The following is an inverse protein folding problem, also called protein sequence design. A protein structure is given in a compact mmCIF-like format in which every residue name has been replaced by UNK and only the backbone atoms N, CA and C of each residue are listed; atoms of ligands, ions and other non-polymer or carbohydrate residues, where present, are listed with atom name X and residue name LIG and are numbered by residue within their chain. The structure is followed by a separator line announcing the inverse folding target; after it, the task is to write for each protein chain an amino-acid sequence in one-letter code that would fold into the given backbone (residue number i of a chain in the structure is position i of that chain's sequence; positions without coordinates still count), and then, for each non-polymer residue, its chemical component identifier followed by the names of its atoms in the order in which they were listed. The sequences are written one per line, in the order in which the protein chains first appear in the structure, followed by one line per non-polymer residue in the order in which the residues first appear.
data_IF_497922180495
#
_entry.id   IF_497922180495
#
_cell.length_a   1.000
_cell.length_b   1.000
_cell.length_c   1.000
_cell.angle_alpha   90.00
_cell.angle_beta   90.00
_cell.angle_gamma   90.00
#
_symmetry.space_group_name_H-M   'P 1'
#
loop_
_entity.id
_entity.type
_entity.pdbx_description
1 polymer ?
#
# COMPACT_ATOMS: atom_id res chain seq x y z
N UNK A 1 -35.33 67.12 -26.04
CA UNK A 1 -34.01 65.87 -25.65
C UNK A 1 -34.63 64.60 -25.45
N UNK A 2 -34.51 63.60 -26.28
CA UNK A 2 -35.28 62.09 -26.10
C UNK A 2 -34.35 61.02 -25.06
N UNK A 3 -34.93 60.89 -24.08
CA UNK A 3 -33.82 60.11 -23.16
C UNK A 3 -33.68 58.42 -23.53
N UNK A 4 -33.30 58.21 -24.22
CA UNK A 4 -32.71 56.67 -24.40
C UNK A 4 -33.00 55.77 -23.16
N UNK A 5 -34.32 54.73 -23.41
CA UNK A 5 -33.94 53.82 -22.41
C UNK A 5 -33.30 52.67 -22.58
N UNK A 6 -32.80 52.33 -21.25
CA UNK A 6 -31.57 51.56 -20.91
C UNK A 6 -31.60 50.24 -21.44
N UNK A 7 -31.04 49.55 -22.42
CA UNK A 7 -30.85 48.84 -22.65
C UNK A 7 -31.35 47.61 -21.61
N UNK A 8 -32.93 46.67 -21.92
CA UNK A 8 -33.40 45.72 -20.62
C UNK A 8 -32.27 44.75 -21.02
N UNK A 9 -31.62 43.72 -20.25
CA UNK A 9 -31.00 42.70 -20.32
C UNK A 9 -32.20 41.49 -20.06
N UNK A 10 -32.14 40.79 -20.99
CA UNK A 10 -33.43 39.63 -21.02
C UNK A 10 -32.81 38.62 -20.42
N UNK A 11 -33.61 38.44 -19.37
CA UNK A 11 -33.64 37.47 -17.75
C UNK A 11 -33.45 35.73 -18.24
N UNK A 12 -33.86 35.28 -19.52
CA UNK A 12 -33.93 34.32 -19.64
C UNK A 12 -33.07 33.83 -20.45
N UNK A 13 -32.02 34.97 -21.72
CA UNK A 13 -30.74 34.51 -21.53
C UNK A 13 -29.64 34.33 -20.88
N UNK A 14 -29.74 35.41 -19.63
CA UNK A 14 -28.43 35.17 -18.47
C UNK A 14 -28.80 34.00 -17.92
N UNK A 15 -30.19 33.53 -17.80
CA UNK A 15 -30.04 32.51 -17.20
C UNK A 15 -29.52 30.98 -17.85
N UNK A 16 -29.73 30.92 -19.51
CA UNK A 16 -29.65 29.88 -20.20
C UNK A 16 -28.27 30.12 -20.04
N UNK A 17 -27.52 31.20 -20.12
CA UNK A 17 -25.58 31.41 -19.54
C UNK A 17 -25.67 30.92 -18.25
N UNK A 18 -26.08 30.48 -17.28
CA UNK A 18 -25.68 30.49 -16.42
C UNK A 18 -25.82 29.08 -16.09
N UNK A 19 -26.92 28.61 -16.75
CA UNK A 19 -27.27 26.74 -17.08
C UNK A 19 -26.30 25.84 -17.50
N UNK A 20 -25.87 26.96 -18.93
CA UNK A 20 -24.89 26.07 -19.90
C UNK A 20 -23.51 25.80 -18.87
N UNK A 21 -22.57 27.13 -18.19
CA UNK A 21 -21.97 27.12 -17.65
C UNK A 21 -21.99 26.48 -16.58
N UNK A 22 -23.28 25.77 -16.14
CA UNK A 22 -23.40 25.08 -15.19
C UNK A 22 -23.20 23.59 -15.27
N UNK A 23 -23.71 23.66 -16.20
CA UNK A 23 -23.72 22.27 -16.97
C UNK A 23 -21.81 21.55 -17.44
N UNK A 24 -21.41 23.25 -18.08
CA UNK A 24 -19.68 22.81 -18.55
C UNK A 24 -19.12 22.82 -17.13
N UNK A 25 -19.00 22.87 -16.22
CA UNK A 25 -18.25 23.14 -15.11
C UNK A 25 -18.65 21.91 -14.76
N UNK A 26 -20.06 21.66 -14.53
CA UNK A 26 -20.25 19.69 -14.01
C UNK A 26 -19.79 18.66 -15.03
N UNK A 27 -19.17 19.08 -15.61
CA UNK A 27 -19.12 17.96 -16.91
C UNK A 27 -17.41 18.00 -17.24
N UNK A 28 -16.65 19.15 -17.05
CA UNK A 28 -15.48 19.69 -16.98
C UNK A 28 -14.46 19.05 -15.65
N UNK A 29 -14.99 19.09 -14.50
CA UNK A 29 -14.96 19.07 -13.13
C UNK A 29 -14.21 17.10 -13.34
N UNK A 30 -13.40 16.83 -13.59
CA UNK A 30 -13.47 15.24 -13.50
C UNK A 30 -12.45 15.62 -12.10
N UNK A 31 -13.38 14.93 -11.13
CA UNK A 31 -12.92 14.30 -9.72
C UNK A 31 -12.12 13.70 -9.65
N UNK A 32 -10.37 13.67 -9.43
CA UNK A 32 -9.18 13.01 -9.71
C UNK A 32 -9.59 12.38 -8.21
N UNK A 33 -9.90 11.29 -8.45
CA UNK A 33 -9.69 10.21 -7.01
C UNK A 33 -8.70 9.57 -6.75
N UNK A 34 -8.27 10.82 -5.87
CA UNK A 34 -6.48 10.48 -5.59
C UNK A 34 -6.94 9.00 -5.38
N UNK A 35 -5.99 8.09 -5.98
CA UNK A 35 -5.71 6.39 -5.73
C UNK A 35 -4.92 6.75 -4.75
N UNK A 36 -5.02 7.26 -3.34
CA UNK A 36 -4.17 7.24 -2.38
C UNK A 36 -4.19 5.46 -2.08
N UNK A 37 -2.91 4.71 -1.19
CA UNK A 37 -2.17 3.62 -0.75
C UNK A 37 -3.56 3.11 0.03
N UNK A 38 -4.89 2.77 -0.12
CA UNK A 38 -5.84 2.05 0.83
C UNK A 38 -5.08 1.10 2.04
N UNK A 39 -4.82 1.72 3.22
CA UNK A 39 -4.02 1.76 4.03
C UNK A 39 -4.81 1.84 5.60
N UNK A 40 -5.53 0.52 6.34
CA UNK A 40 -6.22 0.11 6.72
C UNK A 40 -5.13 0.34 8.23
N UNK A 41 -5.29 1.42 8.99
CA UNK A 41 -4.85 1.64 10.46
C UNK A 41 -5.34 0.20 11.37
N UNK A 42 -4.58 -0.44 11.93
CA UNK A 42 -5.00 -1.36 12.60
C UNK A 42 -5.61 -0.51 13.97
N UNK A 43 -6.71 -0.77 14.62
CA UNK A 43 -7.33 -0.39 15.58
C UNK A 43 -6.25 -0.17 16.65
N UNK A 44 -6.41 0.96 17.20
CA UNK A 44 -5.28 1.28 19.07
C UNK A 44 -6.33 0.61 19.83
N UNK A 45 -6.00 -0.64 19.59
CA UNK A 45 -5.73 -1.96 21.06
C UNK A 45 -4.72 -1.24 21.97
N UNK A 46 -5.50 -1.06 23.27
CA UNK A 46 -4.45 -1.06 24.43
C UNK A 46 -3.90 -1.83 25.07
N UNK A 47 -2.25 -2.26 23.97
CA UNK A 47 -1.45 -3.22 24.30
C UNK A 47 -0.79 -2.72 25.85
N UNK A 48 -0.92 -3.72 26.99
CA UNK A 48 -0.26 -3.52 28.01
C UNK A 48 0.79 -3.78 28.28
N UNK A 49 1.59 -4.50 27.16
CA UNK A 49 2.73 -5.04 27.08
C UNK A 49 3.39 -4.95 25.68
N UNK A 50 3.65 -4.13 24.67
CA UNK A 50 4.00 -4.20 23.38
C UNK A 50 5.14 -5.98 23.38
N UNK A 51 4.45 -6.39 22.10
CA UNK A 51 5.53 -7.76 21.68
C UNK A 51 6.82 -7.41 21.75
N UNK A 52 7.97 -8.17 22.58
CA UNK A 52 9.06 -7.98 21.98
C UNK A 52 9.36 -8.44 20.91
N UNK A 53 9.54 -7.44 19.97
CA UNK A 53 10.14 -8.01 18.38
C UNK A 53 11.55 -8.27 18.50
N UNK A 54 12.01 -9.67 18.34
CA UNK A 54 13.61 -9.63 17.32
C UNK A 54 13.94 -8.99 16.64
N UNK A 55 15.23 -8.22 17.13
CA UNK A 55 16.07 -7.40 16.10
C UNK A 55 16.00 -8.38 14.20
N UNK A 56 16.33 -9.83 14.16
CA UNK A 56 16.39 -10.41 13.49
C UNK A 56 14.94 -10.32 12.44
N UNK A 57 14.06 -10.46 13.08
CA UNK A 57 12.82 -9.91 12.03
C UNK A 57 12.53 -8.56 11.96
N UNK A 58 13.07 -7.17 12.13
CA UNK A 58 12.77 -5.89 11.73
C UNK A 58 13.74 -5.94 9.93
N UNK A 59 13.34 -5.64 9.80
CA UNK A 59 13.42 -4.46 8.06
C UNK A 59 13.46 -3.51 8.26
N UNK A 60 15.04 -3.14 8.59
CA UNK A 60 15.31 -1.45 8.84
C UNK A 60 15.29 -0.66 7.44
N UNK A 61 14.46 -0.05 6.44
CA UNK A 61 14.37 0.64 5.52
C UNK A 61 14.67 2.52 6.07
N UNK A 62 15.89 3.19 5.62
CA UNK A 62 15.65 4.19 6.22
C UNK A 62 15.92 5.42 5.01
N UNK A 63 15.19 6.21 4.69
CA UNK A 63 15.74 7.45 3.59
C UNK A 63 15.87 8.48 4.18
N UNK A 64 16.98 9.03 3.88
CA UNK A 64 17.45 10.07 4.53
C UNK A 64 16.97 12.19 3.76
N UNK A 65 17.31 12.82 3.93
CA UNK A 65 17.03 14.23 3.53
C UNK A 65 17.67 14.52 2.02
N UNK A 66 18.47 13.57 1.75
CA UNK A 66 19.32 13.39 0.16
C UNK A 66 18.64 12.43 -0.70
N UNK A 67 17.48 11.76 0.02
CA UNK A 67 17.04 10.47 -1.04
C UNK A 67 17.24 9.91 -1.18
N UNK A 68 18.91 9.15 -0.40
CA UNK A 68 19.35 7.98 -0.39
C UNK A 68 18.60 6.99 0.57
N UNK A 69 18.82 5.94 0.07
CA UNK A 69 18.09 4.68 0.41
C UNK A 69 19.27 3.56 1.11
N UNK A 70 19.03 3.37 2.42
CA UNK A 70 19.54 2.44 3.38
C UNK A 70 18.87 1.52 3.76
N UNK A 71 19.22 -0.19 3.47
CA UNK A 71 18.46 -1.02 3.99
C UNK A 71 19.48 -1.72 4.81
N UNK A 72 18.95 -2.43 5.92
CA UNK A 72 19.97 -2.78 7.11
C UNK A 72 21.26 -1.95 7.22
N UNK A 73 21.31 -0.87 7.34
CA UNK A 73 22.72 0.52 7.35
C UNK A 73 23.29 -0.03 6.06
N UNK A 74 23.03 -0.26 4.88
CA UNK A 74 23.54 -0.15 3.88
C UNK A 74 23.19 0.50 2.97
N UNK A 75 24.05 1.28 1.93
CA UNK A 75 23.47 1.72 1.09
C UNK A 75 22.51 0.51 0.08
N UNK A 76 21.29 1.15 -0.86
CA UNK A 76 20.96 0.22 -1.84
C UNK A 76 20.19 1.12 -2.81
N UNK A 77 20.01 0.39 -3.95
CA UNK A 77 18.93 1.60 -5.14
C UNK A 77 17.39 1.02 -5.03
N UNK A 78 16.44 2.07 -5.11
CA UNK A 78 15.13 1.62 -4.86
C UNK A 78 14.62 0.46 -5.59
N UNK A 79 15.25 0.33 -7.34
CA UNK A 79 15.09 -0.77 -7.66
C UNK A 79 15.47 -2.43 -7.08
N UNK A 80 16.41 -2.28 -6.10
CA UNK A 80 16.79 -3.62 -5.38
C UNK A 80 15.95 -3.86 -4.08
N UNK A 81 15.16 -2.85 -3.99
CA UNK A 81 14.15 -3.08 -2.40
C UNK A 81 13.31 -3.79 -2.35
N UNK A 82 12.80 -4.30 -3.36
CA UNK A 82 11.77 -5.36 -4.04
C UNK A 82 12.23 -6.52 -3.53
N UNK A 83 13.56 -6.98 -3.96
CA UNK A 83 13.97 -8.42 -3.96
C UNK A 83 14.43 -8.50 -2.70
N UNK A 84 15.47 -7.22 -2.14
CA UNK A 84 15.62 -7.73 -1.01
C UNK A 84 14.84 -8.00 0.62
N UNK A 85 13.44 -6.83 0.42
CA UNK A 85 12.29 -7.56 0.86
C UNK A 85 11.52 -8.54 0.75
N UNK A 86 11.17 -9.46 -0.55
CA UNK A 86 11.45 -10.34 -0.46
C UNK A 86 11.91 -11.69 0.19
N UNK A 87 13.22 -11.54 -0.33
CA UNK A 87 14.10 -12.51 0.77
C UNK A 87 14.24 -12.03 2.03
N UNK A 88 14.00 -10.90 2.32
CA UNK A 88 13.57 -11.18 4.23
C UNK A 88 12.84 -11.79 4.84
N UNK A 89 11.59 -11.37 4.02
CA UNK A 89 9.90 -11.55 4.49
C UNK A 89 9.49 -13.52 3.88
N UNK A 90 10.64 -13.85 3.33
CA UNK A 90 10.31 -15.27 2.76
C UNK A 90 11.59 -16.29 3.23
N UNK A 91 12.37 -15.46 3.73
CA UNK A 91 13.52 -16.03 4.87
C UNK A 91 13.53 -17.91 5.08
N UNK A 92 12.33 -17.82 6.14
CA UNK A 92 12.30 -18.85 7.01
C UNK A 92 13.34 -19.30 8.17
N UNK A 93 13.41 -18.44 8.12
CA UNK A 93 14.90 -18.99 9.36
C UNK A 93 14.50 -19.38 10.83
N UNK A 94 13.17 -19.57 11.14
CA UNK A 94 12.76 -19.86 12.24
C UNK A 94 12.91 -21.11 12.52
N UNK A 95 12.62 -22.15 13.74
CA UNK A 95 13.31 -22.94 14.08
C UNK A 95 11.84 -23.46 15.27
N UNK A 96 11.38 -24.92 15.50
CA UNK A 96 10.47 -25.30 16.07
C UNK A 96 9.20 -24.24 15.91
N UNK A 97 8.44 -23.90 17.10
CA UNK A 97 7.39 -23.29 16.54
C UNK A 97 7.44 -22.22 15.23
N UNK A 98 8.23 -21.41 15.35
CA UNK A 98 8.97 -20.73 14.61
C UNK A 98 9.31 -20.87 12.56
N UNK A 99 9.10 -22.16 12.92
CA UNK A 99 9.39 -22.95 11.83
C UNK A 99 8.30 -22.31 10.72
N UNK A 100 8.66 -21.82 9.43
CA UNK A 100 8.06 -21.60 8.34
C UNK A 100 7.93 -22.85 7.17
N UNK A 101 7.08 -23.40 6.83
CA UNK A 101 6.85 -24.66 5.97
C UNK A 101 6.58 -24.36 4.23
N UNK A 102 6.21 -22.91 4.08
CA UNK A 102 6.11 -22.52 2.76
C UNK A 102 6.95 -21.83 2.31
N UNK A 103 7.66 -20.88 3.28
CA UNK A 103 8.68 -20.17 2.60
C UNK A 103 9.90 -20.45 1.58
N UNK A 104 10.42 -19.86 0.97
CA UNK A 104 11.26 -20.75 0.31
C UNK A 104 12.70 -19.93 -0.02
N UNK A 105 12.80 -19.32 0.47
CA UNK A 105 14.01 -18.23 0.89
C UNK A 105 15.50 -19.17 1.79
N UNK A 106 16.51 -18.31 1.89
CA UNK A 106 17.79 -18.81 2.17
C UNK A 106 17.63 -19.88 3.66
N UNK A 107 16.95 -19.75 4.62
CA UNK A 107 16.37 -20.17 5.79
C UNK A 107 17.68 -20.17 7.00
N UNK A 108 18.16 -18.61 6.96
CA UNK A 108 19.09 -17.97 7.47
C UNK A 108 18.83 -17.39 9.09
N UNK A 109 19.31 -18.20 9.87
CA UNK A 109 18.79 -17.98 11.59
C UNK A 109 19.28 -16.57 11.84
N UNK A 110 19.81 -15.68 11.37
CA UNK A 110 20.42 -14.04 11.44
C UNK A 110 19.60 -13.31 10.75
N UNK A 111 18.38 -14.05 9.56
CA UNK A 111 17.68 -13.29 9.50
C UNK A 111 16.23 -13.47 9.87
N UNK A 112 15.17 -13.12 9.14
CA UNK A 112 13.44 -13.26 9.86
C UNK A 112 12.71 -14.84 10.05
N UNK A 113 12.28 -14.73 11.12
CA UNK A 113 12.18 -16.03 11.69
C UNK A 113 10.84 -17.04 10.22
N UNK A 114 9.75 -16.34 10.38
CA UNK A 114 9.49 -16.51 9.47
C UNK A 114 8.08 -15.10 9.07
N UNK A 115 6.94 -14.98 8.17
CA UNK A 115 6.47 -13.75 7.63
C UNK A 115 5.60 -13.07 8.50
N UNK A 116 5.28 -14.13 9.61
CA UNK A 116 4.03 -13.64 10.39
C UNK A 116 4.67 -12.43 11.81
N UNK A 117 6.13 -13.01 11.74
CA UNK A 117 6.80 -12.47 12.67
C UNK A 117 7.58 -11.36 12.29
N UNK A 118 8.14 -11.41 10.76
CA UNK A 118 8.69 -10.25 9.71
C UNK A 118 7.94 -8.86 9.83
N UNK A 119 8.43 -8.08 10.41
CA UNK A 119 8.17 -6.74 10.55
C UNK A 119 9.30 -5.50 9.78
N UNK A 120 8.92 -4.85 8.42
CA UNK A 120 9.21 -4.07 7.95
C UNK A 120 9.02 -2.14 8.79
N UNK A 121 10.44 -1.74 8.97
CA UNK A 121 10.50 -0.64 9.68
C UNK A 121 11.02 0.72 8.58
N UNK A 122 9.95 1.38 8.10
CA UNK A 122 10.40 2.51 7.26
C UNK A 122 10.53 3.71 8.16
N UNK A 123 11.75 4.56 7.82
CA UNK A 123 11.73 6.02 8.26
C UNK A 123 12.34 6.76 7.73
N UNK A 124 11.54 7.84 7.45
CA UNK A 124 11.61 8.81 6.52
C UNK A 124 12.71 9.81 7.07
N UNK A 125 13.34 10.67 6.75
CA UNK A 125 13.10 12.39 7.38
C UNK A 125 12.35 13.24 6.84
N UNK A 126 12.23 14.19 7.20
CA UNK A 126 10.79 14.85 7.09
C UNK A 126 11.50 15.80 6.04
N UNK A 127 12.34 16.00 5.57
CA UNK A 127 12.92 16.80 4.28
C UNK A 127 13.24 15.96 2.92
N UNK A 128 12.62 14.27 3.20
CA UNK A 128 12.76 13.83 2.46
C UNK A 128 11.58 13.96 0.71
N UNK A 129 11.90 13.95 -0.11
CA UNK A 129 10.98 13.84 -1.32
C UNK A 129 10.19 12.70 -1.07
N UNK A 130 8.41 13.44 -1.39
CA UNK A 130 7.41 12.51 -1.33
C UNK A 130 7.44 11.62 -2.66
N UNK A 131 7.73 12.15 -3.53
CA UNK A 131 8.01 11.04 -4.28
C UNK A 131 8.53 10.06 -4.41
N UNK A 132 10.00 10.15 -3.45
CA UNK A 132 10.76 8.76 -3.10
C UNK A 132 10.64 7.89 -2.15
N UNK A 133 9.67 8.70 -1.25
CA UNK A 133 8.98 7.77 -0.47
C UNK A 133 7.83 7.29 -0.82
N UNK A 134 7.39 7.78 -1.71
CA UNK A 134 6.21 6.68 -2.25
C UNK A 134 6.68 5.61 -3.06
N UNK A 135 7.71 5.64 -3.51
CA UNK A 135 8.40 4.94 -4.50
C UNK A 135 8.99 3.86 -3.64
N UNK A 136 9.34 4.38 -2.64
CA UNK A 136 10.28 3.19 -1.48
C UNK A 136 8.53 2.39 -1.12
N UNK A 137 7.48 2.90 -0.39
CA UNK A 137 6.37 2.27 -0.52
C UNK A 137 5.74 1.51 -1.40
N UNK A 138 5.83 1.91 -2.91
CA UNK A 138 5.59 0.86 -3.93
C UNK A 138 6.13 -0.18 -3.94
N UNK A 139 7.73 -0.22 -3.70
CA UNK A 139 8.57 -1.20 -3.70
C UNK A 139 8.38 -2.36 -2.62
N UNK A 140 8.12 -1.57 -1.56
CA UNK A 140 7.31 -2.53 -0.26
C UNK A 140 6.35 -3.52 -0.27
N UNK A 141 5.35 -2.90 -0.67
CA UNK A 141 4.26 -3.36 -1.42
C UNK A 141 3.92 -4.52 -2.10
N UNK A 142 4.78 -3.90 -3.22
CA UNK A 142 5.36 -4.50 -4.16
C UNK A 142 6.14 -6.30 -4.09
N UNK A 143 7.00 -6.43 -2.93
CA UNK A 143 7.11 -7.27 -2.40
C UNK A 143 6.08 -8.59 -1.60
N UNK A 144 5.41 -7.74 -1.31
CA UNK A 144 4.21 -8.60 0.09
C UNK A 144 3.28 -9.40 -1.97
N UNK A 145 3.38 -8.44 -2.73
CA UNK A 145 2.65 -8.92 -3.42
C UNK A 145 2.94 -10.05 -4.54
N UNK A 146 4.13 -9.97 -4.82
CA UNK A 146 5.05 -10.98 -5.33
C UNK A 146 5.01 -12.10 -4.34
N UNK A 147 4.97 -12.86 -2.84
CA UNK A 147 4.79 -13.38 -2.27
C UNK A 147 3.29 -13.80 -1.95
N UNK A 148 2.27 -13.24 -1.48
CA UNK A 148 1.22 -13.07 -2.03
C UNK A 148 -0.07 -13.83 -3.67
N UNK A 149 0.94 -13.50 -4.58
CA UNK A 149 0.74 -14.02 -6.09
C UNK A 149 1.35 -15.30 -5.81
N UNK A 150 2.30 -15.83 -5.30
CA UNK A 150 3.16 -16.82 -5.50
C UNK A 150 1.95 -18.05 -4.72
N UNK A 151 1.49 -17.43 -3.20
CA UNK A 151 0.96 -18.32 -2.25
C UNK A 151 -0.68 -18.66 -2.91
N UNK A 152 -0.74 -17.53 -3.64
CA UNK A 152 -2.22 -17.60 -4.05
C UNK A 152 -2.40 -18.71 -5.26
N UNK A 153 -1.45 -18.91 -6.30
CA UNK A 153 -1.34 -19.72 -7.32
C UNK A 153 -1.16 -21.01 -6.78
N UNK A 154 -0.41 -21.10 -5.79
CA UNK A 154 -0.08 -22.42 -4.86
C UNK A 154 -1.57 -23.04 -4.77
N UNK A 155 -2.04 -22.14 -3.77
CA UNK A 155 -3.56 -22.69 -3.02
C UNK A 155 -4.64 -22.88 -3.82
N UNK A 156 -4.87 -21.75 -5.19
CA UNK A 156 -6.07 -21.90 -5.80
C UNK A 156 -5.59 -22.12 -7.49
N UNK A 157 -4.75 -22.57 -7.36
CA UNK A 157 -4.64 -23.13 -9.25
C UNK A 157 -5.42 -22.71 -9.86
N UNK A 158 -6.68 -23.33 -9.84
CA UNK A 158 -7.87 -23.36 -10.52
C UNK A 158 -8.68 -21.93 -10.86
N UNK A 159 -8.26 -20.68 -10.23
CA UNK A 159 -8.96 -19.09 -9.94
C UNK A 159 -8.57 -18.92 -11.39
N UNK A 160 -7.47 -19.26 -12.29
CA UNK A 160 -6.80 -18.28 -12.98
C UNK A 160 -6.60 -16.55 -12.69
N UNK A 161 -6.59 -16.24 -11.60
CA UNK A 161 -6.12 -15.12 -11.15
C UNK A 161 -4.99 -14.99 -10.47
N UNK A 162 -4.41 -14.04 -10.37
CA UNK A 162 -3.34 -14.01 -9.21
C UNK A 162 -4.02 -13.26 -8.46
N UNK A 163 -3.43 -12.85 -6.88
CA UNK A 163 -3.94 -12.29 -6.06
C UNK A 163 -4.06 -10.69 -6.34
N UNK A 164 -3.53 -10.23 -6.79
CA UNK A 164 -3.79 -9.04 -7.09
C UNK A 164 -4.88 -8.83 -7.41
N UNK A 165 -5.24 -9.42 -8.79
CA UNK A 165 -6.51 -9.30 -9.85
C UNK A 165 -7.29 -9.68 -8.49
N UNK A 166 -7.55 -10.80 -8.23
CA UNK A 166 -8.56 -11.35 -7.38
C UNK A 166 -8.73 -10.35 -5.65
N UNK A 167 -7.70 -9.90 -5.76
CA UNK A 167 -7.89 -8.27 -4.44
C UNK A 167 -8.39 -7.31 -5.37
N UNK A 168 -8.73 -6.93 -6.61
CA UNK A 168 -8.47 -5.85 -7.44
C UNK A 168 -10.11 -6.27 -7.70
N UNK A 169 -10.46 -7.23 -8.08
CA UNK A 169 -11.86 -7.74 -8.51
C UNK A 169 -12.63 -7.82 -7.14
N UNK A 170 -12.06 -8.68 -6.02
CA UNK A 170 -13.02 -8.09 -4.44
C UNK A 170 -13.77 -6.93 -4.01
N UNK A 171 -12.46 -5.83 -4.82
CA UNK A 171 -12.44 -4.32 -4.14
C UNK A 171 -13.44 -3.61 -5.18
N UNK A 172 -13.61 -4.07 -6.44
CA UNK A 172 -14.43 -3.70 -7.64
C UNK A 172 -16.23 -3.43 -7.49
N UNK A 173 -16.66 -2.23 -7.13
CA UNK A 173 -18.15 -2.17 -7.02
C UNK A 173 -18.72 -3.05 -7.94
N UNK A 174 -18.90 -3.36 -9.05
CA UNK A 174 -19.14 -3.84 -9.71
C UNK A 174 -19.28 -5.56 -10.01
N UNK A 175 -18.57 -5.63 -9.00
CA UNK A 175 -18.23 -7.43 -8.80
C UNK A 175 -19.49 -7.74 -8.06
N UNK A 176 -20.15 -9.30 -8.46
CA UNK A 176 -21.42 -9.21 -7.69
C UNK A 176 -21.12 -9.52 -6.27
N UNK A 177 -21.85 -10.00 -5.42
CA UNK A 177 -21.87 -10.15 -4.26
C UNK A 177 -21.90 -11.21 -3.83
N UNK A 178 -22.01 -12.58 -4.78
CA UNK A 178 -21.58 -13.86 -4.76
C UNK A 178 -20.34 -14.21 -5.24
N UNK A 179 -19.17 -13.52 -5.79
CA UNK A 179 -18.27 -13.65 -6.29
C UNK A 179 -17.79 -13.01 -5.32
N UNK A 180 -17.18 -12.00 -4.33
CA UNK A 180 -17.27 -11.01 -3.96
C UNK A 180 -16.75 -12.35 -2.09
N UNK A 181 -18.02 -12.79 -1.95
CA UNK A 181 -18.35 -13.69 -0.80
C UNK A 181 -17.28 -14.86 -1.22
N UNK A 182 -17.11 -16.09 -2.55
CA UNK A 182 -15.97 -16.72 -2.98
C UNK A 182 -14.86 -16.54 -2.83
N UNK A 183 -14.44 -14.69 -3.09
CA UNK A 183 -13.22 -14.33 -2.93
C UNK A 183 -12.59 -14.15 -1.38
N UNK A 184 -13.53 -14.04 -0.63
CA UNK A 184 -13.26 -13.19 0.74
C UNK A 184 -12.34 -14.31 1.40
N UNK A 185 -13.02 -15.72 1.49
CA UNK A 185 -11.76 -16.65 2.19
C UNK A 185 -10.54 -16.79 1.78
N UNK A 186 -10.76 -16.58 0.47
CA UNK A 186 -9.08 -17.41 -0.16
C UNK A 186 -8.41 -15.78 -0.08
N UNK A 187 -8.35 -14.61 -0.68
CA UNK A 187 -8.20 -13.72 0.10
C UNK A 187 -7.37 -13.49 1.41
N UNK A 188 -8.33 -14.02 2.41
CA UNK A 188 -8.05 -13.91 3.89
C UNK A 188 -7.21 -14.63 4.51
N UNK A 189 -6.92 -15.95 3.22
CA UNK A 189 -5.97 -17.24 4.15
C UNK A 189 -4.77 -16.79 3.29
N UNK A 190 -4.61 -16.06 2.08
CA UNK A 190 -3.39 -15.71 2.09
C UNK A 190 -2.47 -14.29 2.56
N UNK A 191 -3.72 -13.63 3.20
CA UNK A 191 -3.19 -12.28 3.80
C UNK A 191 -2.89 -12.69 4.86
N UNK A 192 -3.17 -14.28 5.94
CA UNK A 192 -2.76 -14.61 6.84
C UNK A 192 -1.27 -15.38 6.82
N UNK A 193 -1.16 -16.03 5.58
CA UNK A 193 0.29 -16.13 5.64
C UNK A 193 1.42 -15.32 5.43
N UNK A 194 1.09 -14.01 4.65
CA UNK A 194 1.92 -12.93 4.53
C UNK A 194 1.29 -11.46 4.85
N UNK A 195 1.02 -11.64 6.30
CA UNK A 195 0.44 -9.87 6.93
C UNK A 195 1.41 -8.73 6.61
N UNK A 196 0.59 -8.26 6.20
CA UNK A 196 1.17 -6.66 6.11
C UNK A 196 1.63 -6.08 6.70
N UNK A 197 2.93 -6.34 7.73
CA UNK A 197 3.35 -5.31 8.56
C UNK A 197 4.33 -4.80 8.46
N UNK A 198 3.79 -3.57 7.82
CA UNK A 198 4.64 -2.38 7.56
C UNK A 198 4.78 -1.07 8.36
N UNK A 199 5.25 -0.79 9.64
CA UNK A 199 5.90 -0.31 10.96
C UNK A 199 6.43 1.49 10.06
N UNK A 200 5.86 2.39 10.07
CA UNK A 200 6.54 3.77 10.04
C UNK A 200 6.81 4.67 11.23
N UNK A 201 8.21 4.46 11.36
CA UNK A 201 8.41 5.51 12.59
C UNK A 201 8.60 7.04 12.07
N UNK A 202 8.35 7.68 13.68
CA UNK A 202 8.31 8.81 13.22
C UNK A 202 9.96 9.53 12.85
N UNK A 203 9.82 10.30 12.46
CA UNK A 203 11.32 11.42 11.72
C UNK A 203 12.10 11.33 13.00
N UNK A 204 13.24 11.22 12.82
CA UNK A 204 14.08 11.44 13.96
C UNK A 204 14.01 13.09 14.04
N UNK A 205 14.05 13.10 15.15
CA UNK A 205 14.28 15.21 15.31
C UNK A 205 15.61 15.26 14.75
N UNK A 206 15.90 15.95 14.04
CA UNK A 206 17.86 16.15 13.38
C UNK A 206 18.00 17.25 14.72
N UNK A 207 18.66 17.68 15.89
CA UNK A 207 19.31 18.51 16.35
C UNK A 207 20.06 19.42 15.57
#
# INVERSE_FOLDING_TARGET
MAKRSAPEVNAGSMADIAFLLLIFFLVTTTIETDSGLNRKLPPMEDVVDPPIIKERNIFTVVVNKNNDLLVEEKPMEISELRDAAVAFLDNGGGKGEDACDFCQGARDTSSSDNPEKAVISLKNDRETDYKVYIAVQNELVAAYNVLRNRAFARLYPNTGLSFVDADRKYSDPRTSPSEKEALKPKLAAVKALFPQKLSEAEPSKTN
#
